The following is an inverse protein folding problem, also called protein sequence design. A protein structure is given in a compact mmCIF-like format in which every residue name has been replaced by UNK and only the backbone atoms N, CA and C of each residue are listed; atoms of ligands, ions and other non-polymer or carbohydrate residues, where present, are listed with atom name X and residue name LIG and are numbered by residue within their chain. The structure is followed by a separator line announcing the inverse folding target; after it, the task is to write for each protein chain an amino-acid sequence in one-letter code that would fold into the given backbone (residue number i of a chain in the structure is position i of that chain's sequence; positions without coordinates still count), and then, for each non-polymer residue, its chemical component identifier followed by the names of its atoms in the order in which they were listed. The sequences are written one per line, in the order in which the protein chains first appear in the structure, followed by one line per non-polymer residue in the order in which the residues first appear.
data_IF_161738867319
#
_entry.id   IF_161738867319
#
_cell.length_a   1.000
_cell.length_b   1.000
_cell.length_c   1.000
_cell.angle_alpha   90.00
_cell.angle_beta   90.00
_cell.angle_gamma   90.00
#
_symmetry.space_group_name_H-M   'P 1'
#
loop_
_entity.id
_entity.type
_entity.pdbx_description
1 polymer ?
#
# COMPACT_ATOMS: atom_id res chain seq x y z
N UNK A 1 -32.66 -13.99 6.57
CA UNK A 1 -30.88 -13.99 7.42
C UNK A 1 -30.19 -12.95 7.29
N UNK A 2 -29.21 -12.30 7.90
CA UNK A 2 -28.52 -10.98 7.47
C UNK A 2 -27.57 -11.92 7.05
N UNK A 3 -27.19 -11.24 5.65
CA UNK A 3 -26.26 -11.57 5.15
C UNK A 3 -24.71 -11.10 5.43
N UNK A 4 -23.84 -11.75 5.27
CA UNK A 4 -22.54 -12.19 6.00
C UNK A 4 -21.82 -10.87 6.11
N UNK A 5 -21.63 -10.32 5.57
CA UNK A 5 -20.71 -9.06 4.31
C UNK A 5 -21.82 -8.86 3.06
N UNK A 6 -21.57 -7.10 2.26
CA UNK A 6 -21.91 -6.75 1.91
C UNK A 6 -22.08 -7.30 0.23
N UNK A 7 -22.92 -7.00 -0.57
CA UNK A 7 -23.07 -8.01 -1.96
C UNK A 7 -23.05 -9.48 -1.61
N UNK A 8 -22.92 -9.91 -1.06
CA UNK A 8 -22.63 -11.47 -0.78
C UNK A 8 -23.43 -12.34 -2.16
N UNK A 9 -24.66 -12.32 -2.27
CA UNK A 9 -25.09 -12.85 -3.43
C UNK A 9 -24.14 -12.88 -4.79
N UNK A 10 -23.11 -11.77 -4.97
CA UNK A 10 -22.26 -11.61 -5.62
C UNK A 10 -20.86 -12.03 -5.83
N UNK A 11 -21.04 -12.22 -4.51
CA UNK A 11 -19.03 -12.65 -4.37
C UNK A 11 -19.41 -14.39 -3.82
N UNK A 12 -20.59 -14.72 -3.18
CA UNK A 12 -20.05 -15.85 -2.37
C UNK A 12 -19.67 -17.20 -3.51
N UNK A 13 -20.26 -17.19 -4.10
CA UNK A 13 -19.87 -18.41 -5.05
C UNK A 13 -18.46 -18.52 -5.58
N UNK A 14 -17.92 -17.58 -5.75
CA UNK A 14 -16.41 -17.12 -6.20
C UNK A 14 -15.37 -17.87 -5.29
N UNK A 15 -15.88 -17.01 -4.13
CA UNK A 15 -15.18 -17.02 -2.75
C UNK A 15 -15.49 -18.66 -2.14
N UNK A 16 -16.12 -19.53 -2.38
CA UNK A 16 -16.60 -20.81 -2.11
C UNK A 16 -15.50 -21.67 -3.22
N UNK A 17 -15.93 -20.99 -4.50
CA UNK A 17 -14.67 -21.88 -5.60
C UNK A 17 -13.12 -21.62 -4.90
N UNK A 18 -12.85 -20.40 -4.60
CA UNK A 18 -11.85 -20.51 -3.99
C UNK A 18 -11.07 -21.26 -3.09
N UNK A 19 -12.14 -21.21 -2.40
CA UNK A 19 -11.66 -22.28 -1.09
C UNK A 19 -11.87 -23.61 -1.36
N UNK A 20 -12.27 -23.70 -2.04
CA UNK A 20 -12.64 -25.32 -2.59
C UNK A 20 -11.31 -25.39 -3.27
N UNK A 21 -10.40 -25.14 -3.66
CA UNK A 21 -8.91 -24.76 -4.10
C UNK A 21 -7.72 -25.79 -3.26
N UNK A 22 -8.15 -24.71 -2.06
CA UNK A 22 -7.48 -25.08 -0.73
C UNK A 22 -8.03 -26.62 0.28
N UNK A 23 -9.28 -27.15 -0.41
CA UNK A 23 -10.16 -28.09 0.69
C UNK A 23 -10.58 -27.24 2.11
N UNK A 24 -11.19 -25.76 1.70
CA UNK A 24 -11.85 -25.06 2.58
C UNK A 24 -13.21 -25.77 2.42
N UNK A 25 -13.94 -25.61 3.54
CA UNK A 25 -15.36 -25.83 2.68
C UNK A 25 -16.36 -24.50 2.50
N UNK A 26 -15.87 -23.94 3.44
CA UNK A 26 -16.71 -22.76 3.82
C UNK A 26 -15.77 -21.39 4.37
N UNK A 27 -16.76 -20.33 4.95
CA UNK A 27 -15.90 -19.28 5.83
C UNK A 27 -15.70 -19.23 6.66
N UNK A 28 -16.89 -20.61 7.38
CA UNK A 28 -17.08 -20.34 8.75
C UNK A 28 -15.56 -21.73 8.99
N UNK A 29 -15.43 -22.72 7.98
CA UNK A 29 -14.27 -23.46 8.17
C UNK A 29 -12.80 -22.72 8.00
N UNK A 30 -12.83 -21.51 7.40
CA UNK A 30 -11.75 -20.36 6.86
C UNK A 30 -11.26 -20.20 8.66
N UNK A 31 -13.01 -19.43 9.21
CA UNK A 31 -12.42 -19.15 10.27
C UNK A 31 -12.21 -20.46 11.81
N UNK A 32 -12.85 -21.41 11.36
CA UNK A 32 -12.29 -22.40 12.59
C UNK A 32 -10.67 -22.68 12.14
N UNK A 33 -9.95 -22.54 11.00
CA UNK A 33 -8.55 -22.60 10.90
C UNK A 33 -7.81 -21.52 11.74
N UNK A 34 -8.20 -20.64 11.64
CA UNK A 34 -7.30 -19.36 12.28
C UNK A 34 -7.76 -19.40 13.73
N UNK A 35 -8.88 -19.86 14.43
CA UNK A 35 -8.91 -19.92 15.38
C UNK A 35 -8.40 -20.78 16.22
N UNK A 36 -8.17 -22.23 15.57
CA UNK A 36 -7.02 -23.35 15.68
C UNK A 36 -5.64 -22.96 15.70
N UNK A 37 -5.19 -21.69 15.40
CA UNK A 37 -3.83 -21.40 15.46
C UNK A 37 -3.80 -20.13 16.31
N UNK A 38 -4.68 -20.29 16.88
CA UNK A 38 -5.19 -18.64 17.80
C UNK A 38 -4.85 -17.24 16.88
N UNK A 39 -5.09 -17.42 16.08
CA UNK A 39 -5.00 -15.74 15.29
C UNK A 39 -6.52 -15.42 15.03
N UNK A 40 -6.78 -13.98 15.14
CA UNK A 40 -7.99 -12.73 14.70
C UNK A 40 -8.27 -12.09 13.74
N UNK A 41 -7.90 -12.69 12.77
CA UNK A 41 -7.66 -12.11 11.39
C UNK A 41 -8.91 -10.91 11.32
N UNK A 42 -10.12 -11.26 11.86
CA UNK A 42 -11.13 -10.34 11.57
C UNK A 42 -11.07 -9.06 12.50
N UNK A 43 -10.54 -9.46 13.78
CA UNK A 43 -10.39 -8.67 14.75
C UNK A 43 -9.20 -7.67 13.91
N UNK A 44 -7.85 -7.99 13.80
CA UNK A 44 -6.92 -7.89 13.58
C UNK A 44 -6.95 -6.28 12.10
N UNK A 45 -7.76 -6.74 11.39
CA UNK A 45 -8.46 -5.56 10.18
C UNK A 45 -9.26 -5.05 11.12
N UNK A 46 -10.06 -4.87 11.91
CA UNK A 46 -11.09 -4.19 12.40
C UNK A 46 -10.62 -3.10 13.04
N UNK A 47 -9.14 -3.56 13.89
CA UNK A 47 -8.56 -2.51 14.79
C UNK A 47 -7.60 -1.59 13.65
N UNK A 48 -7.41 -2.35 12.66
CA UNK A 48 -6.51 -1.56 11.63
C UNK A 48 -7.47 -0.35 11.07
N UNK A 49 -8.49 -0.28 10.64
CA UNK A 49 -9.45 0.21 10.22
C UNK A 49 -10.72 0.26 10.72
N UNK A 50 -11.43 0.64 11.67
CA UNK A 50 -12.27 0.51 12.56
C UNK A 50 -13.66 0.52 11.84
N UNK A 51 -13.64 1.39 10.69
CA UNK A 51 -14.91 1.98 9.98
C UNK A 51 -14.50 0.40 8.38
N UNK A 52 -13.74 -0.30 8.11
CA UNK A 52 -13.97 -1.04 7.13
C UNK A 52 -14.91 -1.86 7.26
N UNK A 53 -15.69 -2.52 6.02
CA UNK A 53 -17.15 -3.26 5.72
C UNK A 53 -16.67 -4.82 6.60
N UNK A 54 -17.88 -5.51 6.67
CA UNK A 54 -17.99 -7.00 6.78
C UNK A 54 -16.89 -7.52 5.92
N UNK A 55 -17.08 -7.10 4.45
CA UNK A 55 -16.21 -7.84 3.29
C UNK A 55 -14.71 -7.69 3.39
N UNK A 56 -14.39 -6.66 4.01
CA UNK A 56 -12.87 -6.53 4.62
C UNK A 56 -12.58 -7.62 5.72
N UNK A 57 -12.92 -7.74 6.42
CA UNK A 57 -13.02 -8.39 7.43
C UNK A 57 -13.01 -10.09 7.48
N UNK A 58 -13.74 -10.48 7.05
CA UNK A 58 -14.11 -11.90 6.56
C UNK A 58 -13.41 -12.26 5.40
N UNK A 59 -12.58 -11.28 4.42
CA UNK A 59 -11.68 -11.67 3.10
C UNK A 59 -10.43 -12.12 4.14
N UNK A 60 -9.94 -11.15 5.00
CA UNK A 60 -8.43 -11.60 5.99
C UNK A 60 -8.61 -12.48 6.82
N UNK A 61 -9.87 -13.24 7.05
CA UNK A 61 -9.83 -14.70 7.96
C UNK A 61 -10.12 -15.52 6.42
N UNK A 62 -10.52 -15.72 5.67
CA UNK A 62 -10.07 -16.37 4.08
C UNK A 62 -8.82 -16.79 3.61
N UNK A 63 -8.32 -14.95 3.58
CA UNK A 63 -6.98 -15.30 3.23
C UNK A 63 -5.61 -15.80 4.38
N UNK A 64 -6.14 -15.49 5.45
CA UNK A 64 -5.42 -15.99 6.44
C UNK A 64 -5.48 -17.79 6.43
N UNK A 65 -6.65 -18.42 6.13
CA UNK A 65 -7.11 -19.92 6.56
C UNK A 65 -6.24 -20.61 5.32
N UNK A 66 -6.73 -19.58 4.18
CA UNK A 66 -5.64 -20.10 2.72
C UNK A 66 -3.97 -20.37 3.01
N UNK A 67 -3.17 -19.25 3.56
CA UNK A 67 -1.96 -19.24 3.89
C UNK A 67 -1.73 -20.47 5.10
N UNK A 68 -2.45 -20.62 5.90
CA UNK A 68 -2.21 -21.60 6.80
C UNK A 68 -2.59 -23.30 5.91
N UNK A 69 -3.45 -23.30 5.66
CA UNK A 69 -4.01 -24.23 4.49
C UNK A 69 -2.67 -24.26 3.77
N UNK A 70 -1.87 -23.21 2.96
CA UNK A 70 -0.83 -23.70 1.57
C UNK A 70 0.73 -24.46 2.99
N UNK A 71 0.40 -24.43 4.26
CA UNK A 71 2.05 -23.97 5.06
C UNK A 71 2.86 -23.09 5.03
N UNK A 72 2.09 -22.28 4.88
CA UNK A 72 3.05 -21.17 4.74
C UNK A 72 3.60 -20.92 6.23
N UNK A 73 5.05 -20.92 6.23
CA UNK A 73 5.94 -20.43 6.94
C UNK A 73 6.28 -19.07 7.21
N UNK A 74 6.74 -18.51 6.42
CA UNK A 74 7.25 -17.01 6.15
C UNK A 74 6.08 -16.15 5.65
N UNK A 75 5.96 -15.09 6.15
CA UNK A 75 4.87 -13.74 6.31
C UNK A 75 4.79 -13.31 4.75
N UNK A 76 6.15 -13.09 4.07
CA UNK A 76 6.19 -13.04 2.67
C UNK A 76 4.99 -13.76 1.65
N UNK A 77 5.27 -15.22 2.30
CA UNK A 77 4.45 -16.47 1.40
C UNK A 77 2.92 -15.81 2.05
N UNK A 78 2.56 -15.83 3.14
CA UNK A 78 2.00 -15.82 4.05
C UNK A 78 0.81 -14.36 3.46
N UNK A 79 1.48 -13.23 3.37
CA UNK A 79 1.12 -12.12 2.45
C UNK A 79 0.76 -12.63 1.09
N UNK A 80 1.33 -13.22 0.59
CA UNK A 80 0.69 -13.86 -1.56
C UNK A 80 -0.16 -14.51 -1.09
N UNK A 81 -0.70 -15.18 -0.09
CA UNK A 81 -1.80 -16.49 -0.40
C UNK A 81 -3.23 -15.37 0.36
N UNK A 82 -2.67 -14.58 1.74
CA UNK A 82 -3.70 -13.34 2.31
C UNK A 82 -4.49 -12.61 0.82
N UNK A 83 -3.20 -11.82 -0.55
CA UNK A 83 -3.84 -11.80 -1.15
C UNK A 83 -4.64 -12.28 -2.34
N UNK A 84 -4.83 -13.76 -1.80
CA UNK A 84 -5.51 -14.70 -2.93
C UNK A 84 -7.01 -14.66 -2.37
N UNK A 85 -6.91 -14.86 -1.59
CA UNK A 85 -8.21 -14.25 -0.21
C UNK A 85 -8.96 -13.03 -0.18
N UNK A 86 -8.06 -12.10 -0.16
CA UNK A 86 -9.15 -10.52 -0.87
C UNK A 86 -9.44 -10.62 -2.06
N UNK A 87 -8.62 -11.37 -2.92
CA UNK A 87 -8.83 -11.41 -4.51
C UNK A 87 -10.12 -11.97 -4.57
N UNK A 88 -10.50 -13.18 -4.38
CA UNK A 88 -11.53 -13.77 -3.94
C UNK A 88 -12.92 -12.96 -3.54
N UNK A 89 -12.83 -11.71 -2.75
CA UNK A 89 -14.06 -11.08 -2.17
C UNK A 89 -13.98 -10.25 -3.99
N UNK A 90 -13.09 -9.94 -4.77
CA UNK A 90 -13.83 -9.09 -6.21
C UNK A 90 -14.76 -9.31 -6.57
N UNK A 91 -15.60 -8.47 -7.12
CA UNK A 91 -17.02 -8.37 -8.05
C UNK A 91 -16.15 -8.79 -9.15
N UNK A 92 -16.78 -10.08 -9.57
CA UNK A 92 -16.66 -10.66 -10.70
C UNK A 92 -16.71 -9.52 -11.96
N UNK A 93 -15.72 -9.32 -13.33
CA UNK A 93 -16.09 -8.36 -13.73
C UNK A 93 -15.80 -6.84 -13.37
N UNK A 94 -15.63 -6.17 -12.53
CA UNK A 94 -15.51 -4.67 -11.34
C UNK A 94 -13.70 -4.64 -11.33
N UNK A 95 -13.39 -3.61 -12.18
CA UNK A 95 -12.21 -2.98 -11.83
C UNK A 95 -11.21 -3.52 -10.88
N UNK A 96 -11.92 -3.93 -10.26
CA UNK A 96 -10.65 -4.72 -8.87
C UNK A 96 -10.63 -5.91 -9.30
N UNK A 97 -11.53 -6.41 -10.09
CA UNK A 97 -11.19 -7.98 -10.30
C UNK A 97 -10.50 -8.06 -11.88
N UNK A 98 -10.42 -7.07 -12.27
CA UNK A 98 -9.57 -7.24 -13.51
C UNK A 98 -8.35 -6.58 -13.26
N UNK A 99 -8.21 -5.58 -12.42
CA UNK A 99 -6.65 -5.56 -12.12
C UNK A 99 -5.90 -6.48 -11.10
N UNK A 100 -6.54 -7.20 -10.61
CA UNK A 100 -6.41 -8.39 -9.93
C UNK A 100 -5.77 -7.52 -8.33
N UNK A 101 -6.17 -6.50 -7.87
CA UNK A 101 -6.10 -5.71 -6.83
C UNK A 101 -6.02 -6.43 -5.49
N UNK A 102 -6.37 -7.42 -4.53
CA UNK A 102 -6.57 -8.16 -4.17
C UNK A 102 -4.84 -8.93 -3.96
N UNK A 103 -4.81 -9.62 -5.40
CA UNK A 103 -3.20 -9.91 -5.39
C UNK A 103 -2.17 -9.38 -5.55
N UNK A 104 -2.38 -7.90 -5.71
CA UNK A 104 -1.25 -6.27 -5.99
C UNK A 104 -1.05 -6.32 -4.71
N UNK A 105 -2.02 -6.79 -3.85
CA UNK A 105 -1.68 -5.80 -2.41
C UNK A 105 -1.55 -7.24 -1.63
N UNK A 106 -1.38 -8.47 -1.81
CA UNK A 106 -0.46 -9.52 -1.20
C UNK A 106 0.56 -9.13 -1.96
N UNK A 107 1.24 -8.88 -3.06
CA UNK A 107 2.36 -8.60 -3.46
C UNK A 107 3.39 -7.98 -2.62
N UNK A 108 2.95 -6.71 -3.06
CA UNK A 108 3.45 -5.11 -1.92
C UNK A 108 3.43 -6.10 -0.52
N UNK A 109 3.23 -6.28 0.04
CA UNK A 109 2.86 -6.43 1.20
C UNK A 109 4.24 -7.46 2.00
N UNK A 110 4.30 -8.43 0.78
CA UNK A 110 5.26 -9.67 0.52
C UNK A 110 6.94 -9.19 0.46
N UNK A 111 6.78 -8.32 0.06
CA UNK A 111 8.03 -7.43 -1.11
C UNK A 111 8.34 -6.35 0.55
N UNK A 112 7.39 -5.62 1.05
CA UNK A 112 7.71 -5.13 2.29
C UNK A 112 8.35 -6.00 3.33
N UNK A 113 7.99 -7.57 3.37
CA UNK A 113 8.47 -8.47 4.34
C UNK A 113 9.88 -9.04 4.18
N UNK A 114 10.16 -9.04 2.39
CA UNK A 114 11.60 -9.55 2.34
C UNK A 114 12.35 -9.01 2.15
N UNK A 115 13.91 -9.40 2.75
CA UNK A 115 14.91 -8.84 3.09
C UNK A 115 15.51 -8.49 1.48
N UNK A 116 15.01 -8.41 0.87
CA UNK A 116 15.44 -8.33 -0.93
C UNK A 116 15.40 -6.50 -1.13
N UNK A 117 14.03 -6.42 0.20
CA UNK A 117 13.47 -4.75 -0.44
C UNK A 117 14.23 -4.01 1.20
N UNK A 118 15.03 -2.78 0.75
CA UNK A 118 15.39 -2.07 2.00
C UNK A 118 14.97 -0.57 1.94
N UNK A 119 14.14 -0.25 1.14
CA UNK A 119 14.04 0.83 0.72
C UNK A 119 12.17 1.02 0.54
N UNK A 120 11.16 1.55 1.49
CA UNK A 120 10.09 1.80 1.21
C UNK A 120 9.71 3.62 1.31
N UNK A 121 9.11 4.32 0.05
CA UNK A 121 8.63 5.13 -0.47
C UNK A 121 6.97 5.09 -0.47
N UNK A 122 7.48 6.44 0.61
CA UNK A 122 5.70 6.86 0.21
C UNK A 122 5.88 8.51 -0.76
N UNK A 123 5.64 8.45 -1.82
CA UNK A 123 5.61 9.61 -2.39
C UNK A 123 3.80 10.25 -2.13
N UNK A 124 4.48 11.46 -1.72
CA UNK A 124 3.02 11.41 -0.36
C UNK A 124 2.67 13.14 -1.19
N UNK A 125 1.29 13.33 -0.97
CA UNK A 125 0.61 14.90 -1.68
C UNK A 125 0.59 15.24 -0.17
N UNK A 126 -0.07 16.62 -0.68
CA UNK A 126 -0.37 17.64 0.65
C UNK A 126 -1.48 17.22 1.76
N UNK A 127 -1.90 15.73 1.48
CA UNK A 127 -2.97 15.34 2.70
C UNK A 127 -2.56 14.32 3.05
N UNK A 128 -1.29 14.59 3.52
CA UNK A 128 0.05 13.10 3.75
C UNK A 128 -0.46 12.90 5.28
N UNK A 129 -1.04 13.13 6.03
CA UNK A 129 -1.09 12.65 7.28
C UNK A 129 -1.58 11.38 7.45
N UNK A 130 -2.41 10.69 7.28
CA UNK A 130 -2.63 9.42 6.62
C UNK A 130 -1.81 8.47 5.99
N UNK A 131 -1.02 9.18 5.21
CA UNK A 131 0.73 8.25 4.29
C UNK A 131 1.51 7.65 5.93
N UNK A 132 1.51 9.06 6.04
CA UNK A 132 2.64 8.84 7.40
C UNK A 132 2.36 8.18 8.38
N UNK A 133 1.27 7.94 9.05
CA UNK A 133 1.11 6.85 10.13
C UNK A 133 0.92 5.82 9.80
N UNK A 134 0.56 5.22 8.47
CA UNK A 134 0.63 4.47 7.83
C UNK A 134 1.99 3.42 7.23
N UNK A 135 2.78 4.54 7.47
CA UNK A 135 3.94 4.43 6.76
C UNK A 135 4.71 3.49 8.12
N UNK A 136 4.56 4.15 9.20
CA UNK A 136 5.17 3.65 10.45
C UNK A 136 4.87 2.52 11.17
N UNK A 137 3.51 2.28 11.07
CA UNK A 137 3.06 1.27 11.66
C UNK A 137 2.85 -0.56 10.48
N UNK A 138 3.66 -0.02 9.29
CA UNK A 138 4.03 -0.98 8.50
C UNK A 138 5.04 -1.77 8.70
N UNK A 139 5.73 -0.08 8.45
CA UNK A 139 7.48 -0.73 9.17
C UNK A 139 7.52 -1.35 10.53
N UNK A 140 6.81 -1.08 11.33
CA UNK A 140 7.24 -1.68 12.78
C UNK A 140 7.06 -3.34 13.02
N UNK A 141 5.57 -3.41 11.95
CA UNK A 141 5.42 -5.38 12.08
C UNK A 141 5.96 -6.06 11.01
N UNK A 142 6.50 -5.22 9.81
CA UNK A 142 7.43 -5.93 8.68
C UNK A 142 8.59 -6.00 9.65
N UNK A 143 9.38 -5.40 10.63
CA UNK A 143 10.62 -5.23 11.30
C UNK A 143 10.48 -6.68 12.63
N UNK A 144 8.86 -6.89 12.57
CA UNK A 144 9.38 -8.25 14.13
C UNK A 144 9.81 -9.27 13.31
N UNK A 145 9.34 -9.41 12.17
CA UNK A 145 10.29 -10.51 10.94
C UNK A 145 11.16 -10.54 10.42
N UNK A 146 11.76 -9.34 10.05
CA UNK A 146 13.12 -8.81 9.50
C UNK A 146 14.15 -8.69 9.77
N UNK A 147 15.66 -9.33 9.63
CA UNK A 147 16.82 -8.77 10.30
C UNK A 147 17.17 -7.49 9.98
N UNK A 148 17.02 -7.44 8.52
CA UNK A 148 17.20 -5.83 8.82
C UNK A 148 16.25 -4.57 8.78
N UNK A 149 16.15 -3.71 9.66
CA UNK A 149 14.88 -2.96 9.38
C UNK A 149 14.65 -2.04 7.89
N UNK A 150 13.37 -2.30 7.83
CA UNK A 150 13.12 -1.69 6.80
C UNK A 150 13.07 0.14 6.37
N UNK A 151 13.89 0.90 5.61
CA UNK A 151 13.78 1.90 5.93
C UNK A 151 12.86 2.65 5.21
N UNK A 152 12.08 3.84 5.94
CA UNK A 152 10.61 4.47 4.93
C UNK A 152 11.26 5.63 4.96
N UNK A 153 10.80 5.95 3.62
CA UNK A 153 11.29 7.68 3.11
C UNK A 153 9.68 8.35 2.29
N UNK A 154 9.51 9.40 3.11
CA UNK A 154 8.17 10.04 2.40
C UNK A 154 9.22 11.20 1.68
N UNK A 155 8.59 11.33 0.19
CA UNK A 155 8.91 11.84 -0.96
C UNK A 155 7.88 12.80 -1.81
N UNK A 156 8.10 13.99 -2.34
CA UNK A 156 6.83 14.80 -2.74
C UNK A 156 5.89 15.61 -2.38
N UNK A 157 6.67 15.96 -1.40
CA UNK A 157 6.12 17.07 -0.36
C UNK A 157 6.82 18.65 -1.18
N UNK A 158 6.11 19.74 -0.88
CA UNK A 158 7.27 20.88 -1.26
C UNK A 158 7.80 20.79 0.12
N UNK A 159 9.08 21.90 -0.31
CA UNK A 159 9.99 21.85 1.24
C UNK A 159 9.65 21.94 2.68
N UNK A 160 8.67 23.19 2.78
CA UNK A 160 7.91 23.80 3.86
C UNK A 160 6.96 22.45 4.11
N UNK A 161 5.93 22.17 3.33
CA UNK A 161 4.71 21.02 3.97
C UNK A 161 5.66 19.66 4.34
N UNK A 162 6.94 19.08 3.78
CA UNK A 162 8.26 18.29 4.25
C UNK A 162 8.36 19.03 6.04
N UNK A 163 9.07 19.51 5.83
CA UNK A 163 9.04 20.54 7.19
C UNK A 163 8.19 20.04 8.29
N UNK A 164 7.17 21.52 7.88
CA UNK A 164 5.81 21.03 8.49
C UNK A 164 5.30 19.44 9.25
N UNK A 165 4.96 18.47 8.15
CA UNK A 165 4.96 17.14 8.57
C UNK A 165 6.15 16.66 9.36
N UNK A 166 7.21 16.90 8.79
CA UNK A 166 8.04 15.81 9.97
C UNK A 166 8.10 16.31 11.15
N UNK A 167 7.67 17.58 11.58
CA UNK A 167 7.78 18.02 12.78
C UNK A 167 6.45 17.97 13.95
N UNK A 168 5.37 17.86 13.46
CA UNK A 168 3.49 16.94 13.44
C UNK A 168 4.12 15.77 13.84
N UNK A 169 4.63 15.17 13.15
CA UNK A 169 4.77 13.64 13.11
C UNK A 169 5.76 13.29 13.81
N UNK A 170 6.96 13.76 14.09
CA UNK A 170 8.27 13.08 14.84
C UNK A 170 9.22 12.75 14.11
N UNK A 171 9.14 12.80 12.75
CA UNK A 171 9.67 12.58 11.72
C UNK A 171 11.15 13.30 11.71
N UNK A 172 12.22 12.63 10.59
CA UNK A 172 13.75 13.20 10.77
C UNK A 172 13.44 14.18 9.52
N UNK A 173 12.98 14.94 9.11
CA UNK A 173 13.33 16.39 7.94
C UNK A 173 15.00 16.22 7.55
N UNK A 174 14.81 15.75 6.28
CA UNK A 174 16.18 15.69 5.44
C UNK A 174 16.02 17.02 4.38
N UNK A 175 16.81 18.03 4.80
CA UNK A 175 16.13 18.91 3.55
C UNK A 175 17.91 18.87 2.77
N UNK A 176 16.90 18.94 1.49
CA UNK A 176 18.26 18.97 0.34
C UNK A 176 18.35 20.24 -0.47
N UNK A 177 19.70 20.41 -0.95
CA UNK A 177 19.89 21.17 -2.77
C UNK A 177 20.24 19.93 -3.32
N UNK A 178 19.46 20.67 -4.38
CA UNK A 178 19.61 19.61 -6.07
C UNK A 178 20.55 21.23 -7.00
N UNK A 179 21.49 19.95 -7.23
CA UNK A 179 22.20 20.81 -8.59
C UNK A 179 21.41 20.73 -9.75
N UNK A 180 20.96 21.58 -10.41
CA UNK A 180 20.40 21.92 -11.59
C UNK A 180 21.22 21.63 -13.06
N UNK A 181 22.57 21.69 -13.11
CA UNK A 181 23.93 21.60 -13.64
C UNK A 181 24.18 20.36 -13.51
N UNK A 182 24.84 19.40 -12.64
CA UNK A 182 24.85 18.41 -12.59
C UNK A 182 23.54 16.98 -12.61
N UNK A 183 22.57 17.48 -12.12
CA UNK A 183 21.46 16.83 -11.63
C UNK A 183 21.62 15.81 -10.40
N UNK A 184 22.47 16.01 -9.19
CA UNK A 184 23.01 15.47 -8.20
C UNK A 184 22.01 16.56 -6.87
N UNK A 185 21.70 15.35 -5.72
CA UNK A 185 21.10 15.67 -5.18
C UNK A 185 21.91 15.39 -3.69
N UNK A 186 22.01 16.87 -2.78
CA UNK A 186 23.01 17.26 -1.86
C UNK A 186 21.93 17.10 0.11
N UNK A 187 22.29 16.59 0.79
CA UNK A 187 21.92 16.65 1.48
C UNK A 187 22.24 18.20 2.59
N UNK A 188 21.64 18.92 3.09
CA UNK A 188 22.19 20.47 3.51
C UNK A 188 22.11 20.52 5.03
N UNK A 189 20.97 19.54 5.37
CA UNK A 189 20.60 19.42 7.08
C UNK A 189 19.32 18.16 7.19
N UNK A 190 20.06 17.58 8.23
CA UNK A 190 18.94 16.74 8.87
C UNK A 190 18.64 16.69 10.57
N UNK A 191 16.90 16.75 10.39
CA UNK A 191 16.67 17.24 12.01
C UNK A 191 15.60 16.68 12.21
N UNK A 192 16.07 15.25 12.93
CA UNK A 192 15.18 14.77 13.78
C UNK A 192 14.07 15.44 15.19
N UNK A 193 12.91 15.04 14.68
CA UNK A 193 11.58 16.00 15.21
C UNK A 193 11.26 14.61 17.00
N UNK A 194 11.97 13.44 16.64
CA UNK A 194 11.33 12.59 17.98
C UNK A 194 12.89 11.97 18.25
N UNK A 195 12.82 11.18 19.16
CA UNK A 195 13.78 10.33 19.48
C UNK A 195 13.82 8.44 19.20
N UNK A 196 12.58 8.41 18.57
CA UNK A 196 11.72 7.14 19.04
C UNK A 196 12.24 6.48 17.03
N UNK A 197 10.94 5.19 16.84
CA UNK A 197 10.61 4.86 15.98
C UNK A 197 10.34 5.70 14.31
N UNK A 198 9.54 6.93 15.21
CA UNK A 198 9.29 7.98 13.97
C UNK A 198 10.42 8.55 13.45
N UNK A 199 11.33 9.14 14.39
CA UNK A 199 12.90 9.64 13.84
C UNK A 199 13.66 8.61 12.60
N UNK A 200 13.40 7.42 12.80
CA UNK A 200 13.61 6.68 11.72
C UNK A 200 13.25 6.90 9.99
N UNK A 201 11.92 7.34 10.39
CA UNK A 201 11.25 7.97 8.84
C UNK A 201 11.77 9.10 8.64
N UNK A 202 12.73 9.08 7.49
CA UNK A 202 13.02 10.00 6.98
C UNK A 202 11.70 11.10 5.52
N UNK A 203 11.62 12.11 6.02
CA UNK A 203 10.77 13.10 5.12
C UNK A 203 11.79 14.03 4.46
N UNK A 204 11.13 14.10 2.79
CA UNK A 204 12.35 14.77 2.14
C UNK A 204 11.38 15.92 1.77
N UNK A 205 11.73 16.97 1.37
CA UNK A 205 11.02 17.97 0.40
C UNK A 205 11.69 18.21 -0.72
N UNK A 206 10.43 18.14 -1.76
CA UNK A 206 11.70 18.84 -3.04
C UNK A 206 10.46 19.62 -4.11
N UNK A 207 11.18 20.69 -5.17
CA UNK A 207 10.59 21.77 -5.12
C UNK A 207 10.18 21.21 -6.96
N UNK A 208 10.73 20.02 -7.39
CA UNK A 208 10.43 19.51 -8.47
C UNK A 208 10.59 18.24 -8.90
N UNK A 209 9.94 17.68 -9.66
CA UNK A 209 10.48 16.27 -10.27
C UNK A 209 11.54 15.94 -10.24
N UNK A 210 12.87 16.27 -10.91
CA UNK A 210 14.27 15.88 -11.24
C UNK A 210 14.54 15.84 -9.54
N UNK A 211 14.57 16.67 -8.38
CA UNK A 211 14.96 16.28 -7.32
C UNK A 211 14.21 15.39 -6.51
N UNK A 212 12.96 15.26 -6.68
CA UNK A 212 12.33 13.95 -6.56
C UNK A 212 12.74 12.73 -6.95
N UNK A 213 13.21 12.56 -8.20
CA UNK A 213 13.93 11.31 -8.81
C UNK A 213 15.33 10.91 -8.40
N UNK A 214 16.07 12.23 -8.05
CA UNK A 214 17.09 11.90 -7.58
C UNK A 214 17.38 11.95 -5.66
N UNK A 215 16.32 12.33 -5.25
CA UNK A 215 15.91 11.80 -4.04
C UNK A 215 15.63 10.26 -4.05
N UNK A 216 14.88 9.30 -4.69
CA UNK A 216 14.86 8.50 -5.12
C UNK A 216 15.89 7.36 -5.75
N UNK A 217 16.30 7.84 -6.23
CA UNK A 217 18.11 7.30 -6.48
C UNK A 217 18.65 6.76 -5.19
N UNK A 218 18.85 8.82 -4.61
CA UNK A 218 19.79 8.27 -3.38
C UNK A 218 19.61 7.26 -2.52
N UNK A 219 18.65 7.25 -1.96
CA UNK A 219 17.95 6.52 -0.99
C UNK A 219 17.90 5.15 -2.28
N UNK A 220 18.18 4.92 -3.05
CA UNK A 220 18.16 3.68 -3.44
C UNK A 220 16.66 2.64 -3.12
N UNK A 221 15.64 3.36 -3.51
CA UNK A 221 13.84 3.24 -2.97
C UNK A 221 13.82 1.65 -4.23
N UNK A 222 13.19 0.60 -3.28
CA UNK A 222 13.09 -0.56 -3.79
C UNK A 222 11.59 -0.41 -4.23
N UNK A 223 10.73 0.19 -3.43
CA UNK A 223 9.42 -0.05 -3.59
C UNK A 223 8.96 1.20 -3.55
N UNK A 224 7.50 1.55 -3.89
CA UNK A 224 6.72 2.72 -3.63
C UNK A 224 5.24 2.66 -3.70
N UNK A 225 4.42 3.19 -3.17
CA UNK A 225 3.42 4.00 -3.38
C UNK A 225 3.23 5.25 -3.51
N UNK A 226 2.32 5.45 -4.83
CA UNK A 226 2.15 6.77 -5.23
C UNK A 226 0.75 7.31 -4.32
N UNK A 227 0.53 8.12 -3.43
CA UNK A 227 -0.24 8.83 -2.86
C UNK A 227 -1.32 9.60 -3.90
N UNK A 228 -2.96 9.55 -3.71
CA UNK A 228 -3.01 10.86 -3.96
C UNK A 228 -2.85 12.09 -3.55
N UNK A 229 -2.98 13.74 -4.42
CA UNK A 229 -2.30 14.82 -4.31
C UNK A 229 -3.44 15.83 -4.92
N UNK A 230 -2.92 16.81 -4.27
CA UNK A 230 -3.84 18.34 -5.31
C UNK A 230 -3.65 18.15 -6.62
N UNK A 231 -2.62 17.70 -7.27
CA UNK A 231 -2.16 17.62 -8.19
C UNK A 231 -0.72 16.71 -8.96
N UNK A 232 -1.26 15.52 -8.80
CA UNK A 232 -0.41 14.11 -8.88
C UNK A 232 0.05 13.93 -10.17
N UNK A 233 -0.37 14.60 -11.05
CA UNK A 233 0.15 15.07 -12.26
C UNK A 233 1.49 15.73 -12.35
N UNK A 234 1.45 16.30 -11.44
CA UNK A 234 3.05 17.25 -11.59
C UNK A 234 4.11 16.79 -11.17
N UNK A 235 3.93 16.22 -9.66
CA UNK A 235 4.89 15.24 -8.84
C UNK A 235 4.97 13.50 -8.88
N UNK A 236 3.81 13.41 -8.13
CA UNK A 236 4.41 11.96 -7.73
C UNK A 236 3.90 10.98 -8.86
N UNK A 237 3.01 10.55 -9.69
CA UNK A 237 3.21 9.82 -10.94
C UNK A 237 4.62 10.24 -11.69
N UNK A 238 4.95 11.30 -12.39
CA UNK A 238 5.97 12.14 -12.87
C UNK A 238 7.33 11.24 -12.53
N UNK A 239 7.87 11.19 -11.18
CA UNK A 239 8.50 10.95 -10.07
C UNK A 239 8.97 9.39 -10.32
N UNK A 240 7.66 8.67 -10.33
CA UNK A 240 7.76 7.32 -9.79
C UNK A 240 8.03 6.36 -11.36
N UNK A 241 7.44 7.55 -12.22
CA UNK A 241 7.59 7.07 -13.60
C UNK A 241 8.45 7.27 -14.39
N UNK A 242 9.45 8.00 -14.49
CA UNK A 242 10.56 8.57 -14.57
C UNK A 242 12.01 7.76 -13.63
N UNK A 243 11.79 7.42 -12.24
CA UNK A 243 12.44 6.40 -11.86
C UNK A 243 12.41 5.18 -12.28
N UNK A 244 10.96 4.45 -12.54
CA UNK A 244 11.02 3.38 -12.94
C UNK A 244 11.70 3.37 -13.87
N UNK A 245 11.45 4.00 -15.14
CA UNK A 245 12.37 3.97 -16.29
C UNK A 245 14.16 3.55 -15.98
N UNK A 246 14.11 4.79 -15.20
CA UNK A 246 16.03 4.60 -15.34
C UNK A 246 16.08 4.11 -14.25
N UNK A 247 15.61 2.91 -13.54
CA UNK A 247 16.34 1.93 -12.70
C UNK A 247 16.37 0.72 -13.94
N UNK A 248 15.00 0.93 -14.70
CA UNK A 248 14.88 -0.30 -15.94
C UNK A 248 15.82 -0.40 -16.30
N UNK A 249 16.38 1.00 -17.24
CA UNK A 249 17.46 0.85 -17.97
C UNK A 249 18.97 0.51 -17.55
N UNK A 250 19.21 0.79 -16.20
CA UNK A 250 20.03 0.75 -15.13
C UNK A 250 20.26 -0.68 -14.84
N UNK A 251 19.46 -1.66 -15.26
CA UNK A 251 19.23 -3.12 -15.19
C UNK A 251 18.73 -3.48 -13.69
N UNK A 252 18.44 -2.32 -12.94
CA UNK A 252 17.89 -2.85 -11.11
C UNK A 252 16.68 -2.46 -10.99
N UNK A 253 15.90 -3.66 -10.13
CA UNK A 253 14.26 -4.08 -9.56
C UNK A 253 14.06 -2.64 -9.08
N UNK A 254 12.55 -2.08 -9.14
CA UNK A 254 11.63 -1.31 -8.83
C UNK A 254 10.27 -1.51 -8.58
N UNK A 255 9.69 -1.82 -7.53
CA UNK A 255 8.15 -2.21 -7.71
C UNK A 255 7.46 -0.88 -7.24
N UNK A 256 6.16 -0.04 -8.38
CA UNK A 256 5.83 0.69 -8.28
C UNK A 256 4.58 0.39 -8.57
N UNK A 257 3.51 1.34 -7.59
CA UNK A 257 2.09 1.39 -6.74
C UNK A 257 1.63 2.14 -6.71
N UNK A 258 0.51 2.53 -7.81
CA UNK A 258 -0.38 3.80 -7.76
C UNK A 258 -1.84 3.31 -7.22
N UNK A 259 -2.34 4.37 -6.29
CA UNK A 259 -3.27 4.09 -5.50
C UNK A 259 -4.27 5.18 -6.25
N UNK A 260 -5.00 3.93 -6.63
CA UNK A 260 -6.07 4.66 -7.73
C UNK A 260 -7.36 5.65 -7.08
N UNK A 261 -6.59 6.55 -6.05
CA UNK A 261 -7.45 7.20 -5.71
C UNK A 261 -8.07 8.25 -6.92
N UNK A 262 -9.41 8.22 -7.36
CA UNK A 262 -10.36 9.18 -7.79
C UNK A 262 -9.82 9.18 -9.02
N UNK A 263 -10.60 7.85 -9.84
CA UNK A 263 -10.85 8.24 -11.26
C UNK A 263 -11.92 9.19 -12.05
N UNK A 264 -11.73 10.18 -11.37
CA UNK A 264 -12.63 11.56 -11.55
C UNK A 264 -12.55 12.63 -10.23
N UNK A 265 -12.26 12.72 -9.19
CA UNK A 265 -11.76 13.53 -8.48
C UNK A 265 -10.84 14.31 -8.11
N UNK A 266 -9.52 14.13 -8.13
CA UNK A 266 -8.43 14.46 -7.52
C UNK A 266 -7.80 15.36 -8.31
N UNK A 267 -8.31 15.92 -9.75
CA UNK A 267 -8.34 17.18 -10.74
C UNK A 267 -9.78 17.71 -11.07
N UNK A 268 -10.25 18.35 -10.28
CA UNK A 268 -11.17 19.03 -10.91
C UNK A 268 -11.16 19.36 -12.53
N UNK A 269 -12.15 19.43 -13.47
CA UNK A 269 -11.66 19.93 -14.25
C UNK A 269 -11.28 21.29 -14.68
N UNK A 270 -11.67 22.31 -13.69
CA UNK A 270 -10.82 23.39 -13.78
C UNK A 270 -9.62 23.50 -12.73
N UNK A 271 -9.71 22.57 -12.38
CA UNK A 271 -8.03 22.61 -11.91
C UNK A 271 -7.01 22.77 -12.82
N UNK A 272 -7.30 21.73 -13.71
CA UNK A 272 -6.55 21.29 -15.01
C UNK A 272 -6.72 22.01 -16.72
N UNK A 273 -7.67 22.58 -16.73
CA UNK A 273 -8.22 23.43 -17.71
C UNK A 273 -8.33 21.64 -19.13
N UNK A 274 -8.92 20.83 -18.18
CA UNK A 274 -8.94 19.77 -19.43
C UNK A 274 -10.28 19.24 -19.32
N UNK A 275 -11.29 19.91 -19.07
CA UNK A 275 -12.75 19.62 -19.00
C UNK A 275 -12.85 18.26 -18.48
N UNK A 276 -14.22 17.12 -19.10
CA UNK A 276 -14.19 15.71 -18.72
C UNK A 276 -12.98 14.67 -19.03
N UNK A 277 -11.68 15.59 -19.69
CA UNK A 277 -10.33 14.44 -20.09
C UNK A 277 -9.38 14.40 -18.77
N UNK A 278 -9.95 15.48 -17.42
CA UNK A 278 -9.14 15.46 -16.43
C UNK A 278 -10.01 14.29 -15.70
N UNK A 279 -11.00 13.29 -15.76
CA UNK A 279 -11.78 12.24 -15.48
C UNK A 279 -10.56 11.07 -15.79
N UNK A 280 -10.20 10.50 -14.78
CA UNK A 280 -8.97 9.28 -15.05
C UNK A 280 -7.37 9.49 -15.69
N UNK A 281 -7.20 10.70 -16.20
CA UNK A 281 -5.83 10.93 -16.10
C UNK A 281 -5.00 10.31 -14.76
N UNK A 282 -5.78 10.04 -13.43
CA UNK A 282 -4.56 9.66 -12.48
C UNK A 282 -4.37 8.51 -12.59
N UNK A 283 -5.53 7.79 -13.54
CA UNK A 283 -5.69 6.34 -13.55
C UNK A 283 -4.54 6.13 -14.71
N UNK A 284 -4.36 6.51 -15.95
CA UNK A 284 -3.80 6.42 -16.86
C UNK A 284 -2.47 6.62 -16.82
N UNK A 285 -1.90 7.67 -15.99
CA UNK A 285 -0.18 7.62 -15.82
C UNK A 285 0.26 6.76 -14.54
N UNK A 286 -0.93 6.27 -13.51
CA UNK A 286 -1.33 5.10 -12.70
C UNK A 286 -0.15 4.00 -13.57
N UNK A 287 -0.81 3.69 -14.31
CA UNK A 287 -1.15 2.40 -15.91
C UNK A 287 0.64 2.35 -16.31
N UNK A 288 0.89 4.16 -16.45
CA UNK A 288 2.12 4.38 -16.99
C UNK A 288 3.21 3.61 -16.43
N UNK A 289 3.22 3.52 -15.16
CA UNK A 289 4.93 2.65 -14.25
C UNK A 289 4.33 1.79 -13.77
N UNK A 290 2.99 1.51 -12.88
CA UNK A 290 2.80 0.62 -11.62
C UNK A 290 2.68 -0.41 -12.12
N UNK A 291 3.16 -1.16 -11.14
CA UNK A 291 3.24 -3.13 -11.33
C UNK A 291 2.20 -3.26 -10.45
N UNK A 292 1.92 -2.59 -10.00
CA UNK A 292 0.04 -2.94 -8.99
C UNK A 292 -0.27 -1.34 -9.00
N UNK A 293 -1.87 -1.54 -9.31
CA UNK A 293 -2.61 -0.31 -9.33
C UNK A 293 -3.89 -0.48 -8.34
N UNK A 294 -4.19 0.02 -7.38
CA UNK A 294 -5.27 0.00 -6.03
C UNK A 294 -6.20 0.64 -6.53
N UNK A 295 -7.63 0.09 -6.24
CA UNK A 295 -9.16 0.66 -5.54
C UNK A 295 -8.73 1.60 -5.17
N UNK A 296 -9.82 2.72 -5.50
CA UNK A 296 -10.35 3.59 -4.57
C UNK A 296 -9.25 4.98 -3.93
N UNK A 297 -9.86 5.19 -2.88
CA UNK A 297 -8.89 6.13 -2.05
C UNK A 297 -8.07 5.30 -0.89
N UNK A 298 -6.89 5.73 -0.73
CA UNK A 298 -6.27 5.80 0.10
C UNK A 298 -6.58 5.41 2.24
N UNK A 299 -7.97 6.02 1.70
CA UNK A 299 -8.18 6.02 3.66
C UNK A 299 -9.74 6.01 3.39
N UNK A 300 -10.52 5.73 2.13
CA UNK A 300 -11.99 5.54 2.08
C UNK A 300 -12.73 4.41 1.55
N UNK A 301 -13.23 3.73 3.00
CA UNK A 301 -13.68 2.26 2.43
C UNK A 301 -14.90 1.70 1.57
N UNK A 302 -15.54 3.30 1.05
CA UNK A 302 -16.69 3.20 0.69
C UNK A 302 -16.36 3.83 -1.36
N UNK A 303 -14.82 4.23 -1.41
CA UNK A 303 -14.34 4.16 -2.63
C UNK A 303 -13.69 3.00 -2.86
N UNK A 304 -13.55 2.22 -2.23
CA UNK A 304 -12.75 0.53 -2.57
C UNK A 304 -14.40 0.36 -2.97
N UNK A 305 -15.20 -0.34 -1.94
CA UNK A 305 -16.12 -1.01 -1.99
C UNK A 305 -17.02 -0.40 -3.66
N UNK A 306 -17.26 0.84 -4.06
CA UNK A 306 -17.58 1.00 -4.97
C UNK A 306 -16.32 0.86 -6.42
N UNK A 307 -15.38 0.79 -6.34
CA UNK A 307 -14.96 -0.48 -7.23
C UNK A 307 -15.13 -2.01 -7.70
N UNK A 308 -15.63 -2.41 -6.53
CA UNK A 308 -16.14 -3.66 -6.72
C UNK A 308 -15.11 -4.56 -5.41
N UNK A 309 -14.34 -3.71 -4.84
CA UNK A 309 -13.30 -4.47 -3.89
C UNK A 309 -13.87 -4.85 -2.52
N UNK A 310 -13.16 -4.99 -1.49
CA UNK A 310 -13.20 -5.37 -0.03
C UNK A 310 -13.40 -3.53 1.06
N UNK A 311 -13.99 -3.10 0.70
CA UNK A 311 -14.86 -1.55 1.63
C UNK A 311 -13.67 -1.43 2.49
N UNK A 312 -12.00 -1.17 2.47
CA UNK A 312 -10.97 -0.48 3.33
C UNK A 312 -10.07 -0.15 2.71
N UNK A 313 -9.27 1.06 3.11
CA UNK A 313 -8.84 1.67 1.97
C UNK A 313 -7.47 1.29 2.40
N UNK A 314 -6.78 2.06 0.79
CA UNK A 314 -5.48 0.84 0.66
C UNK A 314 -4.55 1.03 1.36
N UNK A 315 -3.90 2.37 2.00
CA UNK A 315 -3.19 2.54 3.24
C UNK A 315 -3.03 0.89 4.13
N UNK A 316 -4.25 1.27 5.22
CA UNK A 316 -4.76 0.79 5.92
C UNK A 316 -4.63 -1.48 5.43
N UNK A 317 -4.66 -1.45 4.46
CA UNK A 317 -4.86 -2.89 3.52
C UNK A 317 -3.71 -2.75 3.64
N UNK A 318 -2.73 -2.47 3.46
CA UNK A 318 -1.06 -3.07 3.17
C UNK A 318 -0.81 -3.24 4.87
N UNK A 319 -1.00 -2.54 5.71
CA UNK A 319 -0.80 -2.22 7.24
C UNK A 319 -1.45 -3.81 7.89
N UNK A 320 -2.96 -4.00 7.24
CA UNK A 320 -3.40 -5.36 7.79
C UNK A 320 -2.56 -6.42 7.24
N UNK A 321 -2.88 -6.44 5.67
CA UNK A 321 -1.88 -7.67 5.02
C UNK A 321 -0.67 -8.37 6.15
N UNK A 322 0.40 -7.29 5.99
CA UNK A 322 1.51 -7.04 7.15
C UNK A 322 1.33 -7.94 8.24
N UNK A 323 0.10 -7.07 9.13
CA UNK A 323 0.30 -7.68 10.32
C UNK A 323 -0.33 -9.17 10.63
N UNK A 324 -1.52 -9.60 9.65
CA UNK A 324 -1.93 -10.67 9.64
C UNK A 324 -0.91 -11.84 8.80
N UNK A 325 0.07 -11.61 8.27
CA UNK A 325 0.91 -12.18 7.41
C UNK A 325 2.27 -12.81 8.50
N UNK A 326 2.23 -11.61 9.27
CA UNK A 326 3.32 -11.85 10.89
C UNK A 326 2.65 -12.70 11.58
N UNK A 327 1.42 -12.58 11.78
CA UNK A 327 0.22 -13.69 12.36
C UNK A 327 0.80 -15.15 12.20
N UNK A 328 0.31 -14.99 11.45
CA UNK A 328 0.34 -16.40 10.31
C UNK A 328 1.63 -17.09 10.55
N UNK A 329 2.77 -16.52 10.26
CA UNK A 329 4.17 -17.03 10.38
C UNK A 329 4.23 -17.50 12.15
N UNK A 330 3.68 -16.51 12.60
CA UNK A 330 4.44 -16.71 14.38
C UNK A 330 3.57 -18.05 14.53
N UNK A 331 2.05 -18.09 14.15
CA UNK A 331 1.48 -19.78 14.36
C UNK A 331 2.10 -20.04 13.95
N UNK A 332 2.71 -20.32 12.83
CA UNK A 332 3.23 -21.79 12.00
C UNK A 332 4.98 -22.09 12.58
N UNK A 333 5.29 -21.33 13.26
CA UNK A 333 6.33 -21.54 13.85
C UNK A 333 6.75 -22.45 15.67
N UNK A 334 5.30 -22.06 16.12
CA UNK A 334 4.51 -22.50 17.33
C UNK A 334 4.51 -23.93 17.14
#
# INVERSE_FOLDING_TARGET
MANLFESYERRIDHINEVLAQYGIKSIEEAKAICDAKGIDPYKMCEETQPICFENAKWAYVVGAAIAIKKGCTSAADAAEAIGEGLQAFCIAGSVADDRKVGIGHGNLAARLLREETQCFAFLAGHESFAAAEGAIKIAEMANRVRKNPLRVILNGLGKDAAKIISRINGFTYVETKFDYYTGEVAEVAQTPYSDGLRAKVRCYGADDVREGVAIMWKEDVDVSITGNSTNPTRFQHPVAGTYKKERVLAGKKYFSVASGGGTGRTLHPDNMAAGPASYGMTDTLGRMHSDAQFAGSSSVPAHVEMMGFLGMGNNPMVGATVAVAVAVQQAMTE
#
